data_IF_816579714107
#
_entry.id   IF_816579714107
#
_cell.length_a   1.000
_cell.length_b   1.000
_cell.length_c   1.000
_cell.angle_alpha   90.00
_cell.angle_beta   90.00
_cell.angle_gamma   90.00
#
_symmetry.space_group_name_H-M   'P 1'
#
loop_
_entity.id
_entity.type
_entity.pdbx_description
1 polymer ?
#
# COMPACT_ATOMS: atom_id res chain seq x y z
N UNK A 1 -24.52 12.77 -5.01
CA UNK A 1 -24.67 12.10 -6.37
C UNK A 1 -23.73 12.34 -7.32
N UNK A 2 -22.12 11.73 -7.17
CA UNK A 2 -21.04 11.61 -8.71
C UNK A 2 -19.88 11.58 -7.80
N UNK A 3 -19.65 9.88 -7.28
CA UNK A 3 -18.80 8.87 -7.43
C UNK A 3 -18.32 8.52 -8.68
N UNK A 4 -17.57 9.25 -9.35
CA UNK A 4 -16.82 8.91 -10.57
C UNK A 4 -15.75 7.60 -9.58
N UNK A 5 -16.26 6.40 -9.95
CA UNK A 5 -15.35 5.33 -9.44
C UNK A 5 -14.06 5.77 -10.10
N UNK A 6 -12.76 6.07 -9.64
CA UNK A 6 -11.39 6.29 -10.20
C UNK A 6 -11.29 4.59 -10.74
N UNK A 7 -11.91 5.07 -12.18
CA UNK A 7 -11.55 4.00 -13.40
C UNK A 7 -9.52 3.17 -12.95
N UNK A 8 -9.23 3.88 -12.67
CA UNK A 8 -7.45 3.28 -12.73
C UNK A 8 -7.08 3.44 -11.23
N UNK A 9 -6.63 3.12 -10.31
CA UNK A 9 -5.32 3.49 -9.13
C UNK A 9 -4.41 3.22 -9.46
N UNK A 10 -3.27 4.08 -9.23
CA UNK A 10 -2.14 3.55 -9.05
C UNK A 10 -1.57 3.56 -7.83
N UNK A 11 -0.97 2.44 -7.39
CA UNK A 11 -0.92 2.35 -5.77
C UNK A 11 0.62 1.77 -5.64
N UNK A 12 1.42 2.83 -4.50
CA UNK A 12 2.87 2.86 -4.28
C UNK A 12 2.68 1.76 -3.55
N UNK A 13 3.68 0.37 -3.54
CA UNK A 13 3.65 -0.81 -2.10
C UNK A 13 5.72 -0.84 -2.35
N UNK A 14 5.77 -1.26 -0.88
CA UNK A 14 7.06 -1.78 -0.74
C UNK A 14 7.26 -3.23 -1.84
N UNK A 15 8.09 -3.13 -2.51
CA UNK A 15 8.03 -4.08 -3.40
C UNK A 15 9.13 -5.78 -2.90
N UNK A 16 9.04 -6.63 -3.32
CA UNK A 16 9.28 -6.61 -4.99
C UNK A 16 7.84 -7.27 -5.15
N UNK A 17 7.49 -6.88 -6.50
CA UNK A 17 6.01 -7.94 -7.12
C UNK A 17 6.27 -9.18 -6.74
N UNK A 18 5.03 -9.78 -5.62
CA UNK A 18 4.62 -10.72 -5.04
C UNK A 18 5.04 -11.03 -3.86
N UNK A 19 5.30 -9.72 -3.34
CA UNK A 19 5.51 -9.49 -1.54
C UNK A 19 4.08 -9.31 -0.85
N UNK A 20 3.68 -9.46 0.47
CA UNK A 20 2.58 -9.52 0.93
C UNK A 20 1.81 -7.98 0.65
N UNK A 21 2.88 -6.83 0.95
CA UNK A 21 2.27 -5.48 -0.18
C UNK A 21 1.77 -5.35 -0.94
N UNK A 22 2.72 -5.86 -2.19
CA UNK A 22 1.60 -6.03 -3.37
C UNK A 22 0.82 -7.12 -4.01
N UNK A 23 0.42 -8.02 -2.75
CA UNK A 23 -0.81 -8.98 -2.69
C UNK A 23 -2.04 -7.86 -1.67
N UNK A 24 -1.38 -7.10 -0.56
CA UNK A 24 -2.23 -6.26 -0.30
C UNK A 24 -2.82 -5.33 -1.07
N UNK A 25 -1.79 -4.62 -2.24
CA UNK A 25 -2.45 -3.77 -3.29
C UNK A 25 -2.98 -3.79 -4.18
N UNK A 26 -3.37 -5.39 -4.12
CA UNK A 26 -4.05 -5.74 -5.60
C UNK A 26 -5.09 -6.52 -4.97
N UNK A 27 -5.33 -6.71 -3.76
CA UNK A 27 -6.84 -7.02 -2.83
C UNK A 27 -7.11 -5.92 -2.58
N UNK A 28 -7.30 -4.96 -2.19
CA UNK A 28 -7.49 -3.80 -2.12
C UNK A 28 -8.04 -3.06 -3.17
N UNK A 29 -7.35 -2.85 -4.08
CA UNK A 29 -7.82 -2.14 -5.39
C UNK A 29 -8.64 -3.02 -6.29
N UNK A 30 -8.62 -4.29 -5.96
CA UNK A 30 -10.16 -4.94 -6.84
C UNK A 30 -11.20 -4.99 -5.97
N UNK A 31 -11.11 -4.40 -4.76
CA UNK A 31 -12.71 -3.83 -4.43
C UNK A 31 -12.96 -2.69 -4.16
N UNK A 32 -12.44 -1.74 -4.73
CA UNK A 32 -12.35 -0.25 -4.75
C UNK A 32 -12.40 0.45 -6.11
N UNK A 33 -11.50 -0.67 -7.31
CA UNK A 33 -11.12 0.36 -8.15
C UNK A 33 -11.21 -1.19 -9.49
N UNK A 34 -11.60 -0.40 -11.25
CA UNK A 34 -11.21 -1.12 -11.77
C UNK A 34 -10.25 -1.80 -12.51
N UNK A 35 -9.52 -1.05 -12.27
CA UNK A 35 -7.78 -1.12 -12.84
C UNK A 35 -7.16 -0.70 -11.81
N UNK A 36 -5.92 -1.53 -11.58
CA UNK A 36 -5.07 -1.48 -10.64
C UNK A 36 -3.97 -1.52 -11.32
N UNK A 37 -2.65 -0.23 -11.03
CA UNK A 37 -1.09 -0.23 -11.62
C UNK A 37 -0.48 -0.43 -10.54
N UNK A 38 0.56 -1.25 -10.63
CA UNK A 38 1.34 -1.56 -9.86
C UNK A 38 3.24 -0.24 -10.02
N UNK A 39 3.04 0.90 -8.59
CA UNK A 39 4.20 1.60 -8.15
C UNK A 39 5.09 0.56 -7.36
N UNK A 40 6.37 0.20 -7.47
CA UNK A 40 7.13 -0.55 -6.95
C UNK A 40 7.95 0.02 -6.41
N UNK A 41 7.94 0.49 -5.22
CA UNK A 41 8.99 1.23 -4.11
C UNK A 41 9.78 0.08 -3.32
N UNK A 42 11.00 0.57 -3.17
CA UNK A 42 12.44 0.25 -2.61
C UNK A 42 12.69 0.40 -1.15
N UNK A 43 11.79 1.87 -0.21
CA UNK A 43 11.77 2.39 0.72
C UNK A 43 10.49 2.59 0.83
N UNK A 44 9.93 2.91 2.46
CA UNK A 44 8.99 3.65 3.02
C UNK A 44 9.04 4.91 2.49
N UNK A 45 9.70 5.79 2.40
CA UNK A 45 10.20 6.70 2.33
C UNK A 45 9.75 7.73 0.34
N UNK A 46 10.17 6.47 -0.17
CA UNK A 46 9.78 6.48 -1.58
C UNK A 46 8.27 6.48 -1.56
N UNK A 47 7.50 5.68 -1.37
CA UNK A 47 5.92 5.81 -0.92
C UNK A 47 4.95 6.89 -0.95
N UNK A 48 5.89 7.24 0.19
CA UNK A 48 5.42 8.85 0.75
C UNK A 48 5.82 9.98 -0.28
N UNK A 49 6.85 10.30 -1.06
CA UNK A 49 7.22 11.23 -1.92
C UNK A 49 6.04 10.69 -3.08
N UNK A 50 6.50 9.27 -3.69
CA UNK A 50 5.25 9.02 -4.89
C UNK A 50 3.81 9.68 -4.47
N UNK A 51 3.35 9.52 -3.58
CA UNK A 51 1.89 10.15 -3.29
C UNK A 51 2.14 11.73 -3.15
N UNK A 52 3.01 12.02 -2.40
CA UNK A 52 2.64 13.64 -2.08
C UNK A 52 3.17 14.19 -3.69
N UNK A 53 4.14 13.70 -4.67
CA UNK A 53 4.31 14.52 -6.02
C UNK A 53 2.73 13.88 -7.06
N UNK A 54 2.49 13.16 -6.67
CA UNK A 54 1.15 12.72 -7.54
C UNK A 54 1.45 11.24 -8.34
N UNK A 55 2.67 11.08 -8.54
CA UNK A 55 2.99 10.03 -8.91
C UNK A 55 2.48 8.63 -8.97
N UNK A 56 1.82 8.51 -7.63
CA UNK A 56 1.04 7.35 -7.54
C UNK A 56 -0.13 8.16 -6.75
N UNK A 57 -1.52 7.50 -6.80
CA UNK A 57 -2.36 8.14 -6.45
C UNK A 57 -2.82 7.68 -4.53
N UNK A 58 -2.13 6.43 -4.74
CA UNK A 58 -2.56 6.05 -3.48
C UNK A 58 -1.18 4.79 -2.66
N UNK A 59 -1.00 5.17 -1.52
CA UNK A 59 0.39 4.50 -0.62
C UNK A 59 -0.41 3.75 0.06
N UNK A 60 0.46 2.16 -0.12
CA UNK A 60 0.20 0.97 0.84
C UNK A 60 1.11 0.91 2.17
N UNK A 61 1.14 0.90 3.06
CA UNK A 61 1.89 1.02 3.93
C UNK A 61 1.74 -0.30 4.97
N UNK A 62 2.67 -1.49 5.56
CA UNK A 62 2.37 -1.93 6.72
C UNK A 62 2.27 -1.19 8.13
N UNK A 63 1.47 -1.11 8.83
CA UNK A 63 1.37 -0.44 10.02
C UNK A 63 1.20 -1.26 11.04
N UNK A 64 1.44 -2.59 11.51
CA UNK A 64 1.35 -3.44 12.12
C UNK A 64 1.55 -4.92 11.79
N UNK A 65 2.20 -5.81 12.44
CA UNK A 65 2.40 -7.07 12.10
C UNK A 65 2.16 -8.23 13.00
N UNK A 66 1.56 -9.06 13.41
CA UNK A 66 0.98 -9.90 14.61
C UNK A 66 2.18 -10.51 15.19
N UNK A 67 3.49 -10.84 14.48
CA UNK A 67 4.49 -11.72 14.89
C UNK A 67 6.00 -10.69 15.06
N UNK A 68 6.13 -9.30 14.80
CA UNK A 68 6.87 -8.44 14.84
C UNK A 68 6.61 -7.08 15.57
N UNK A 69 5.21 -7.10 15.57
CA UNK A 69 4.76 -5.66 16.41
C UNK A 69 4.48 -4.61 15.16
N UNK A 70 4.65 -3.39 16.12
CA UNK A 70 4.03 -2.03 15.39
C UNK A 70 5.54 -1.99 14.22
N UNK A 71 5.42 -1.18 12.86
CA UNK A 71 6.26 -0.54 12.47
C UNK A 71 6.45 0.79 12.56
N UNK A 72 7.27 0.62 13.52
CA UNK A 72 7.70 2.55 13.66
C UNK A 72 8.23 3.19 12.31
N UNK A 73 8.89 2.84 11.34
CA UNK A 73 9.68 3.86 10.61
C UNK A 73 8.44 4.17 9.69
N UNK A 74 7.23 3.11 9.72
CA UNK A 74 6.00 3.85 8.83
C UNK A 74 5.30 4.96 10.33
N UNK A 75 5.33 4.55 11.54
CA UNK A 75 4.74 6.12 12.15
C UNK A 75 5.32 7.18 11.98
N UNK A 76 6.62 6.91 12.18
CA UNK A 76 7.60 8.18 12.21
C UNK A 76 7.64 8.87 11.07
N UNK A 77 7.24 8.43 9.48
CA UNK A 77 6.89 8.83 8.18
C UNK A 77 5.38 9.01 8.25
N UNK A 78 4.19 8.46 9.11
CA UNK A 78 2.96 9.13 9.17
C UNK A 78 2.46 10.45 9.65
N UNK A 79 4.07 10.83 10.76
CA UNK A 79 3.75 11.80 11.69
C UNK A 79 4.64 13.11 10.74
N UNK A 80 4.87 13.08 9.94
CA UNK A 80 5.55 14.14 9.12
C UNK A 80 4.99 14.42 7.65
N UNK A 81 3.94 13.59 7.17
CA UNK A 81 3.54 13.68 6.41
C UNK A 81 2.19 14.61 6.03
N UNK A 82 1.92 14.84 5.04
CA UNK A 82 0.63 15.47 4.81
C UNK A 82 -0.48 14.48 4.52
N UNK A 83 -0.31 13.57 4.10
CA UNK A 83 -1.23 12.29 3.64
C UNK A 83 -2.20 11.91 4.66
N UNK A 84 -3.19 11.57 4.24
CA UNK A 84 -4.66 11.35 5.03
C UNK A 84 -4.54 9.74 5.08
N UNK A 85 -5.10 8.79 5.76
CA UNK A 85 -5.42 7.79 6.06
C UNK A 85 -6.40 7.49 5.94
N UNK A 86 -6.77 6.85 4.29
CA UNK A 86 -8.24 6.28 3.41
C UNK A 86 -8.80 4.91 3.83
N UNK A 87 -8.03 4.15 4.49
CA UNK A 87 -8.53 3.10 4.31
C UNK A 87 -7.79 2.16 4.88
N UNK A 88 -8.09 0.64 5.51
CA UNK A 88 -7.66 -0.45 6.10
C UNK A 88 -8.03 -1.77 5.39
N UNK A 89 -6.24 -2.73 5.83
CA UNK A 89 -6.39 -4.28 4.95
C UNK A 89 -5.86 -5.03 5.64
N UNK A 90 -6.61 -6.14 6.66
CA UNK A 90 -5.71 -7.16 7.10
C UNK A 90 -5.40 -8.01 5.98
N UNK A 91 -4.57 -8.31 5.89
CA UNK A 91 -3.64 -9.68 5.42
C UNK A 91 -3.24 -10.97 5.77
N UNK A 92 -3.81 -12.11 5.75
CA UNK A 92 -3.31 -13.48 6.69
C UNK A 92 -2.40 -13.60 5.32
N UNK A 93 -0.88 -13.95 6.85
CA UNK A 93 0.49 -14.25 6.27
C UNK A 93 0.57 -15.71 6.16
N UNK A 94 0.45 -16.53 5.31
CA UNK A 94 0.49 -17.98 5.02
C UNK A 94 1.33 -18.51 3.87
N UNK A 95 2.76 -18.43 4.28
CA UNK A 95 3.93 -19.50 3.75
C UNK A 95 3.36 -20.48 3.85
N UNK A 96 4.52 -20.63 2.48
CA UNK A 96 4.19 -22.19 1.81
C UNK A 96 6.01 -22.43 1.40
N UNK A 97 6.50 -23.90 1.73
CA UNK A 97 7.55 -24.41 1.06
C UNK A 97 7.33 -25.20 -0.18
N UNK A 98 8.01 -24.63 -1.11
CA UNK A 98 8.27 -24.97 -2.50
C UNK A 98 9.22 -25.96 -2.42
N UNK A 99 8.85 -27.01 -3.13
CA UNK A 99 9.80 -28.38 -2.93
C UNK A 99 10.58 -28.42 -4.46
#
# INVERSE_FOLDING_TARGET
LNATANESARIAYLGPKGSYSHIAARQYAARHFDTFVDCTCHKFEDIFTLVETGQADYGLLPIENTSSGAINDVYDLLQTTSLSIVGEIRIPINHALLT
#
